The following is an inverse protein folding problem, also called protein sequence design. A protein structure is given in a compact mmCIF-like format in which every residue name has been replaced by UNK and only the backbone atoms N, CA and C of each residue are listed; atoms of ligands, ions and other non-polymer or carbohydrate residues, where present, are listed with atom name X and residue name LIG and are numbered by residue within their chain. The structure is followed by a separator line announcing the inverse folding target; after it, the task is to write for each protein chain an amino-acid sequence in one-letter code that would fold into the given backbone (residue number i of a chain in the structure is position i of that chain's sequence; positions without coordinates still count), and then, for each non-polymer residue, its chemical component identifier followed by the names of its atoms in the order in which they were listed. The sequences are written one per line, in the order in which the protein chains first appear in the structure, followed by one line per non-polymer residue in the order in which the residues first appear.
data_IF_522625031235
#
_entry.id   IF_522625031235
#
_cell.length_a   1.000
_cell.length_b   1.000
_cell.length_c   1.000
_cell.angle_alpha   90.00
_cell.angle_beta   90.00
_cell.angle_gamma   90.00
#
_symmetry.space_group_name_H-M   'P 1'
#
loop_
_entity.id
_entity.type
_entity.pdbx_description
1 polymer ?
#
# COMPACT_ATOMS: atom_id res chain seq x y z
N UNK A 1 -4.48 -0.96 -3.99
CA UNK A 1 -5.19 -0.07 -2.68
C UNK A 1 -5.66 -1.76 -1.69
N UNK A 2 -6.32 -2.49 -1.78
CA UNK A 2 -6.47 -3.31 -0.69
C UNK A 2 -5.14 -3.60 0.16
N UNK A 3 -4.35 -4.32 -0.32
CA UNK A 3 -3.01 -4.40 -0.09
C UNK A 3 -2.21 -3.65 1.46
N UNK A 4 -2.73 -2.40 0.57
CA UNK A 4 -1.92 -0.78 1.19
C UNK A 4 -2.79 -0.37 2.03
N UNK A 5 -3.90 -1.49 2.19
CA UNK A 5 -5.07 -0.56 3.11
C UNK A 5 -5.86 0.52 2.65
N UNK A 6 -5.83 0.91 1.25
CA UNK A 6 -6.47 2.17 1.20
C UNK A 6 -7.62 2.03 0.42
N UNK A 7 -8.88 2.38 1.65
CA UNK A 7 -10.21 2.27 1.35
C UNK A 7 -10.80 2.80 -0.12
N UNK A 8 -11.27 1.49 -0.98
CA UNK A 8 -12.43 1.97 -1.81
C UNK A 8 -13.55 1.37 -2.50
N UNK A 9 -14.39 1.64 -3.01
CA UNK A 9 -15.07 1.15 -3.45
C UNK A 9 -15.13 0.88 -5.16
N UNK A 10 -15.80 -0.02 -5.30
CA UNK A 10 -15.46 -1.11 -6.92
C UNK A 10 -17.53 -1.39 -7.18
N UNK A 11 -17.70 -0.68 -8.78
CA UNK A 11 -18.47 -1.00 -9.26
C UNK A 11 -18.12 -1.54 -10.66
N UNK A 12 -19.45 -2.48 -11.30
CA UNK A 12 -19.49 -2.60 -12.33
C UNK A 12 -19.95 -1.79 -13.61
N UNK A 13 -19.19 -1.19 -14.37
CA UNK A 13 -19.50 -0.47 -15.93
C UNK A 13 -21.26 -0.52 -15.70
N UNK A 14 -21.63 -1.81 -15.78
CA UNK A 14 -23.32 -2.95 -16.62
C UNK A 14 -24.19 -2.19 -15.55
N UNK A 15 -23.93 -1.67 -14.24
CA UNK A 15 -24.46 -1.25 -13.05
C UNK A 15 -24.69 0.10 -13.08
N UNK A 16 -26.44 0.14 -11.92
CA UNK A 16 -26.61 1.39 -12.86
C UNK A 16 -25.76 2.80 -12.10
N UNK A 17 -25.18 2.21 -10.26
CA UNK A 17 -24.48 3.50 -9.80
C UNK A 17 -22.93 3.31 -10.73
N UNK A 18 -22.22 2.16 -11.28
CA UNK A 18 -21.32 1.95 -12.45
C UNK A 18 -21.72 3.25 -13.62
N UNK A 19 -22.75 2.99 -14.46
CA UNK A 19 -23.05 4.11 -15.15
C UNK A 19 -23.02 5.56 -15.57
N UNK A 20 -23.78 5.87 -13.86
CA UNK A 20 -23.75 7.26 -13.26
C UNK A 20 -22.49 7.78 -12.58
N UNK A 21 -21.55 7.02 -12.24
CA UNK A 21 -20.06 7.08 -12.11
C UNK A 21 -19.26 7.36 -13.21
N UNK A 22 -19.88 7.01 -14.61
CA UNK A 22 -19.17 7.04 -15.70
C UNK A 22 -19.47 8.47 -16.30
N UNK A 23 -20.89 8.34 -16.82
CA UNK A 23 -21.51 9.98 -16.87
C UNK A 23 -21.46 11.13 -16.24
N UNK A 24 -21.44 10.96 -14.66
CA UNK A 24 -20.54 11.83 -13.95
C UNK A 24 -19.17 12.30 -14.20
N UNK A 25 -18.22 11.22 -14.56
CA UNK A 25 -16.60 11.27 -14.80
C UNK A 25 -16.92 11.90 -16.38
N UNK A 26 -17.73 11.70 -17.56
CA UNK A 26 -17.47 12.28 -18.50
C UNK A 26 -17.34 11.35 -19.90
N UNK A 27 -17.12 9.83 -19.04
CA UNK A 27 -16.60 8.57 -19.78
C UNK A 27 -17.13 8.04 -20.71
N UNK A 28 -17.26 7.35 -21.57
CA UNK A 28 -18.25 6.80 -22.07
C UNK A 28 -17.88 4.81 -22.31
N UNK A 29 -17.55 4.82 -20.79
CA UNK A 29 -16.75 3.10 -20.47
C UNK A 29 -16.05 2.35 -21.49
N UNK A 30 -15.66 2.84 -22.36
CA UNK A 30 -14.92 2.33 -23.34
C UNK A 30 -13.30 1.70 -23.08
N UNK A 31 -12.87 2.98 -21.96
CA UNK A 31 -11.36 2.58 -21.60
C UNK A 31 -11.40 2.23 -19.76
N UNK A 32 -11.22 1.46 -19.46
CA UNK A 32 -11.45 0.97 -18.02
C UNK A 32 -10.11 0.10 -17.69
N UNK A 33 -9.71 0.18 -16.15
CA UNK A 33 -10.19 0.57 -15.24
C UNK A 33 -10.50 2.12 -15.19
N UNK A 34 -11.71 2.91 -14.61
CA UNK A 34 -11.87 4.41 -14.36
C UNK A 34 -11.47 4.57 -12.69
N UNK A 35 -10.69 5.31 -12.09
CA UNK A 35 -10.92 6.00 -10.57
C UNK A 35 -11.35 7.11 -10.68
N UNK A 36 -12.29 6.98 -9.73
CA UNK A 36 -12.22 8.42 -9.27
C UNK A 36 -11.79 9.05 -7.78
N UNK A 37 -11.08 9.83 -7.30
CA UNK A 37 -10.74 10.04 -5.88
C UNK A 37 -11.32 11.25 -5.25
N UNK A 38 -11.18 11.18 -4.11
CA UNK A 38 -12.18 12.01 -3.28
C UNK A 38 -12.11 13.13 -4.08
N UNK A 39 -11.05 13.77 -4.15
CA UNK A 39 -10.56 15.17 -4.91
C UNK A 39 -11.53 15.20 -6.41
N UNK A 40 -12.36 14.88 -6.77
CA UNK A 40 -12.81 14.84 -8.19
C UNK A 40 -11.60 14.26 -9.35
N UNK A 41 -10.92 13.99 -8.81
CA UNK A 41 -10.01 13.72 -10.19
C UNK A 41 -10.13 12.28 -10.56
N UNK A 42 -10.30 12.22 -12.41
CA UNK A 42 -11.01 11.22 -13.19
C UNK A 42 -9.47 10.55 -13.43
N UNK A 43 -9.12 9.64 -13.11
CA UNK A 43 -8.21 8.66 -14.16
C UNK A 43 -8.23 7.84 -14.55
N UNK A 44 -8.17 7.82 -15.88
CA UNK A 44 -8.69 6.48 -16.87
C UNK A 44 -7.02 5.91 -17.27
N UNK A 45 -7.62 4.37 -16.92
CA UNK A 45 -6.99 3.27 -17.20
C UNK A 45 -4.84 3.98 -16.31
N UNK A 46 -5.41 4.02 -15.10
CA UNK A 46 -4.20 4.81 -14.17
C UNK A 46 -3.07 3.12 -13.77
N UNK A 47 -1.65 3.61 -14.09
CA UNK A 47 -0.96 3.02 -13.99
C UNK A 47 -0.66 2.72 -12.16
N UNK A 48 -0.04 2.13 -11.65
CA UNK A 48 -0.07 1.95 -10.47
C UNK A 48 0.65 3.33 -9.45
N UNK A 49 1.66 3.44 -10.54
CA UNK A 49 2.17 4.75 -10.00
C UNK A 49 1.40 6.13 -9.50
N UNK A 50 0.44 6.29 -10.53
CA UNK A 50 -0.13 7.20 -10.55
C UNK A 50 -0.95 7.13 -9.62
N UNK A 51 -1.77 6.25 -8.92
CA UNK A 51 -2.26 5.56 -7.47
C UNK A 51 -1.88 5.57 -6.33
N UNK A 52 -0.75 5.42 -6.50
CA UNK A 52 0.28 6.06 -5.53
C UNK A 52 0.31 7.15 -5.10
N UNK A 53 0.70 8.17 -6.17
CA UNK A 53 0.53 9.35 -5.85
C UNK A 53 -0.30 9.92 -5.59
N UNK A 54 -1.76 9.44 -5.65
CA UNK A 54 -2.58 10.04 -5.22
C UNK A 54 -3.24 9.77 -3.67
N UNK A 55 -2.65 8.58 -3.29
CA UNK A 55 -3.23 8.18 -2.35
C UNK A 55 -1.86 8.04 -1.00
N UNK A 56 -1.01 9.08 -1.36
CA UNK A 56 0.23 9.70 -0.48
C UNK A 56 0.58 8.31 -0.06
N UNK A 57 1.17 7.62 -1.29
CA UNK A 57 2.25 6.67 -1.16
C UNK A 57 3.60 7.22 -1.69
N UNK A 58 4.64 7.22 -1.24
CA UNK A 58 5.99 7.42 -1.08
C UNK A 58 6.81 6.51 -2.53
N UNK A 59 6.77 6.93 -3.65
CA UNK A 59 7.04 5.76 -4.62
C UNK A 59 8.76 6.49 -4.71
N UNK A 60 9.13 7.82 -4.72
CA UNK A 60 10.12 8.02 -4.92
C UNK A 60 11.30 8.38 -3.85
N UNK A 61 13.02 8.11 -3.53
CA UNK A 61 13.28 8.45 -2.58
C UNK A 61 13.49 10.08 -2.23
N UNK A 62 13.67 10.00 -0.99
CA UNK A 62 13.56 10.77 -0.18
C UNK A 62 15.01 12.40 0.04
N UNK A 63 16.06 10.93 -0.74
CA UNK A 63 17.42 11.50 -0.25
C UNK A 63 17.93 10.46 -1.12
N UNK A 64 19.31 11.34 -1.95
CA UNK A 64 20.21 10.89 -2.46
C UNK A 64 20.93 9.91 -1.91
N UNK A 65 21.42 9.81 -1.12
CA UNK A 65 22.25 8.81 -0.11
C UNK A 65 21.13 8.35 1.01
N UNK A 66 21.93 6.67 1.07
CA UNK A 66 21.19 5.96 2.43
C UNK A 66 22.45 4.89 2.74
N UNK A 67 22.66 5.17 3.87
CA UNK A 67 23.74 4.12 4.66
C UNK A 67 22.96 2.74 4.95
N UNK A 68 21.77 2.84 4.66
CA UNK A 68 20.75 0.88 4.39
C UNK A 68 19.98 0.94 3.38
N UNK A 69 20.08 0.54 2.83
CA UNK A 69 19.14 0.00 1.58
C UNK A 69 18.23 -1.32 1.83
N UNK A 70 17.04 -1.58 2.16
CA UNK A 70 16.46 -3.02 2.60
C UNK A 70 15.80 -2.83 1.59
N UNK A 71 15.39 -4.25 0.73
CA UNK A 71 14.71 -4.33 -0.49
C UNK A 71 13.82 -5.68 -0.08
N UNK A 72 12.28 -5.29 -0.34
CA UNK A 72 11.17 -6.28 0.28
C UNK A 72 10.95 -5.90 1.66
N UNK A 73 9.57 -5.96 1.71
CA UNK A 73 8.91 -5.11 2.77
C UNK A 73 8.46 -6.38 3.69
N UNK A 74 8.39 -7.24 3.83
CA UNK A 74 8.38 -8.54 5.08
C UNK A 74 8.81 -8.09 5.79
N UNK A 75 8.61 -9.41 7.05
CA UNK A 75 8.93 -9.31 8.39
C UNK A 75 10.87 -9.15 8.34
N UNK A 76 11.25 -9.80 7.84
CA UNK A 76 12.68 -9.35 7.70
C UNK A 76 13.02 -8.13 7.43
N UNK A 77 12.76 -7.67 6.53
CA UNK A 77 13.19 -6.46 5.74
C UNK A 77 12.54 -4.98 6.51
N UNK A 78 11.54 -5.26 6.97
CA UNK A 78 10.87 -4.32 8.18
C UNK A 78 11.92 -4.49 9.57
N UNK A 79 12.24 -5.45 10.31
CA UNK A 79 13.16 -5.78 10.92
C UNK A 79 14.37 -5.12 10.65
N UNK A 80 14.79 -5.41 9.45
CA UNK A 80 16.31 -4.42 9.46
C UNK A 80 16.33 -3.31 9.14
N UNK A 81 14.90 -2.88 8.87
CA UNK A 81 14.97 -1.55 8.52
C UNK A 81 14.97 -0.22 10.21
N UNK A 82 13.84 -0.65 10.87
CA UNK A 82 13.58 -0.43 12.20
C UNK A 82 14.76 -0.23 13.11
N UNK A 83 15.55 -1.81 13.09
CA UNK A 83 16.88 -1.53 13.57
C UNK A 83 18.12 -0.67 13.23
N UNK A 84 18.23 -0.46 11.77
CA UNK A 84 19.23 0.22 10.69
C UNK A 84 18.38 1.90 11.00
N UNK A 85 17.76 2.28 11.77
CA UNK A 85 17.22 3.37 11.79
C UNK A 85 17.53 3.94 13.18
N UNK A 86 17.19 2.90 14.26
CA UNK A 86 17.26 2.95 15.89
C UNK A 86 18.69 2.82 16.02
N UNK A 87 19.62 3.04 15.11
CA UNK A 87 21.30 2.90 15.47
C UNK A 87 21.58 4.36 14.53
N UNK A 88 20.30 4.82 14.16
CA UNK A 88 20.80 6.49 13.48
C UNK A 88 21.38 6.43 12.10
N UNK A 89 20.78 5.01 11.09
CA UNK A 89 21.58 4.98 9.98
C UNK A 89 20.50 5.64 9.09
N UNK A 90 20.83 6.49 7.93
CA UNK A 90 19.84 6.60 6.91
C UNK A 90 19.16 5.41 6.06
N UNK A 91 17.97 4.97 6.70
CA UNK A 91 17.56 3.50 5.98
C UNK A 91 16.47 4.35 5.38
N UNK A 92 16.39 3.61 3.93
CA UNK A 92 15.39 3.05 2.96
C UNK A 92 15.04 1.94 3.16
N UNK A 93 13.32 1.59 3.06
CA UNK A 93 12.73 0.11 2.72
C UNK A 93 12.06 0.64 1.55
N UNK A 94 12.60 -0.43 0.72
CA UNK A 94 11.97 -0.58 -1.05
C UNK A 94 11.23 -1.79 -0.91
N UNK A 95 9.65 -2.02 -0.92
CA UNK A 95 8.60 -2.59 -1.26
C UNK A 95 8.01 -2.26 -2.87
N UNK A 96 7.44 -3.23 -3.51
CA UNK A 96 7.19 -3.54 -4.78
C UNK A 96 5.77 -3.12 -4.50
N UNK A 97 4.96 -4.13 -3.62
CA UNK A 97 3.40 -3.89 -3.72
C UNK A 97 2.70 -3.52 -2.45
N UNK A 98 3.13 -4.22 -1.27
CA UNK A 98 2.70 -3.58 -0.25
C UNK A 98 3.83 -3.80 1.20
N UNK A 99 4.03 -3.59 2.35
CA UNK A 99 4.63 -4.19 3.27
C UNK A 99 3.77 -4.81 4.07
N UNK A 100 4.76 -6.23 4.56
CA UNK A 100 4.10 -7.31 5.19
C UNK A 100 4.22 -8.67 4.88
N UNK A 101 5.06 -8.79 3.15
CA UNK A 101 5.43 -9.63 2.86
C UNK A 101 4.38 -10.98 2.84
N UNK A 102 4.98 -12.13 3.09
CA UNK A 102 4.25 -12.99 3.20
C UNK A 102 2.98 -13.50 4.27
N UNK A 103 3.93 -13.33 5.35
CA UNK A 103 3.23 -12.36 6.81
C UNK A 103 2.50 -12.01 6.86
N UNK A 104 1.90 -10.45 5.86
CA UNK A 104 0.98 -10.70 5.77
C UNK A 104 -0.17 -10.41 5.31
N UNK A 105 -0.69 -11.48 4.77
CA UNK A 105 -1.42 -12.15 3.98
C UNK A 105 -1.77 -12.86 5.01
N UNK A 106 -1.33 -13.76 6.40
CA UNK A 106 -2.19 -14.56 6.98
C UNK A 106 -3.03 -13.58 7.70
N UNK A 107 -4.39 -14.59 7.83
CA UNK A 107 -5.45 -13.82 9.23
C UNK A 107 -5.17 -13.87 10.19
N UNK A 108 -4.25 -14.71 10.79
CA UNK A 108 -4.03 -15.25 12.22
C UNK A 108 -2.41 -16.01 12.15
N UNK A 109 -1.65 -15.36 13.02
CA UNK A 109 -0.11 -16.42 13.45
C UNK A 109 -0.26 -16.04 14.82
N UNK A 110 -0.41 -17.71 15.33
CA UNK A 110 -0.10 -17.94 16.80
C UNK A 110 1.08 -18.58 17.77
N UNK A 111 2.33 -18.01 16.20
CA UNK A 111 3.56 -18.05 16.34
C UNK A 111 4.45 -17.36 16.68
N UNK A 112 4.25 -15.89 16.82
CA UNK A 112 5.01 -14.83 16.66
C UNK A 112 5.05 -14.35 17.91
N UNK A 113 6.40 -13.97 18.28
CA UNK A 113 7.09 -13.65 19.65
C UNK A 113 6.33 -12.48 19.96
N UNK A 114 5.85 -12.48 21.37
CA UNK A 114 5.08 -10.87 21.77
C UNK A 114 3.98 -10.78 21.69
N UNK A 115 3.41 -12.38 21.20
CA UNK A 115 1.77 -11.95 20.82
C UNK A 115 1.47 -13.12 21.40
N UNK A 116 1.42 -13.18 22.66
CA UNK A 116 0.50 -14.83 23.36
C UNK A 116 -0.88 -15.20 22.73
N UNK A 117 -1.79 -13.69 22.33
CA UNK A 117 -3.09 -14.26 21.65
C UNK A 117 -3.09 -14.15 20.22
N UNK A 118 -2.33 -14.43 19.54
CA UNK A 118 -1.50 -13.84 18.28
C UNK A 118 -1.69 -12.82 17.86
N UNK A 119 -1.69 -12.76 16.50
CA UNK A 119 -1.82 -11.24 15.69
C UNK A 119 -1.96 -11.41 14.15
N UNK A 120 -2.96 -10.72 13.60
CA UNK A 120 -3.08 -10.95 11.88
C UNK A 120 -1.97 -10.37 11.15
N UNK A 121 -1.65 -10.72 10.08
CA UNK A 121 -0.47 -10.12 9.24
C UNK A 121 -0.54 -8.78 8.75
N UNK A 122 -1.91 -8.43 8.63
CA UNK A 122 -2.00 -7.05 8.85
C UNK A 122 -1.83 -6.30 9.88
N UNK A 123 -2.17 -6.57 10.99
CA UNK A 123 -1.97 -5.71 12.50
C UNK A 123 0.09 -5.79 12.87
N UNK A 124 0.48 -6.58 12.56
CA UNK A 124 2.17 -7.10 12.26
C UNK A 124 2.11 -6.34 11.61
N UNK A 125 2.14 -6.15 10.27
CA UNK A 125 3.08 -5.24 9.15
C UNK A 125 2.87 -3.95 9.81
N UNK A 126 1.34 -3.27 9.89
CA UNK A 126 1.08 -2.16 10.55
C UNK A 126 1.98 -1.37 11.30
N UNK A 127 2.14 -2.62 12.85
CA UNK A 127 2.76 -2.18 13.89
C UNK A 127 4.61 -1.72 13.03
N UNK A 128 4.76 -2.71 12.61
CA UNK A 128 6.01 -2.60 12.12
C UNK A 128 6.41 -1.47 11.12
N UNK A 129 5.35 -0.95 10.28
CA UNK A 129 5.66 -0.07 9.26
C UNK A 129 5.84 1.18 9.90
N UNK A 130 5.19 1.62 11.44
CA UNK A 130 5.09 2.76 12.40
C UNK A 130 6.16 2.80 13.31
N UNK A 131 6.50 1.82 13.08
CA UNK A 131 8.04 1.88 14.29
C UNK A 131 9.47 2.19 13.19
N UNK A 132 9.45 2.21 11.70
CA UNK A 132 10.46 2.77 10.78
C UNK A 132 9.88 3.89 10.38
#
# INVERSE_FOLDING_TARGET
LARNQVPYRWYSSDEPEGSRLLEAAGADGRRLPLVLTPDGTVLTEPEPADLAAHVGLATAPSAEFYDLVVIGGGPAGLGAAVYGASEGLRTVLVERSATGGQAGQSSRIENYLGFPDGVSGAQLTDRARRQA
#
